data_IF_595221895543
#
_entry.id   IF_595221895543
#
_cell.length_a   1.000
_cell.length_b   1.000
_cell.length_c   1.000
_cell.angle_alpha   90.00
_cell.angle_beta   90.00
_cell.angle_gamma   90.00
#
_symmetry.space_group_name_H-M   'P 1'
#
loop_
_entity.id
_entity.type
_entity.pdbx_description
1 polymer ?
#
# COMPACT_ATOMS: atom_id res chain seq x y z
N UNK A 1 35.86 -17.04 -16.83
CA UNK A 1 35.24 -17.75 -14.94
C UNK A 1 34.25 -16.41 -14.33
N UNK A 2 33.96 -15.14 -14.66
CA UNK A 2 33.19 -13.66 -14.29
C UNK A 2 31.70 -14.25 -14.46
N UNK A 3 31.30 -14.77 -15.52
CA UNK A 3 30.10 -14.89 -15.71
C UNK A 3 28.75 -15.42 -14.22
N UNK A 4 29.74 -16.59 -13.51
CA UNK A 4 29.63 -17.48 -12.56
C UNK A 4 28.84 -15.86 -11.07
N UNK A 5 29.95 -15.51 -11.01
CA UNK A 5 30.11 -14.41 -10.39
C UNK A 5 28.87 -13.36 -9.73
N UNK A 6 29.10 -12.87 -11.36
CA UNK A 6 27.41 -11.90 -11.67
C UNK A 6 26.13 -12.36 -11.11
N UNK A 7 26.12 -13.74 -11.82
CA UNK A 7 25.14 -14.04 -11.64
C UNK A 7 24.49 -14.82 -10.31
N UNK A 8 25.63 -15.18 -9.26
CA UNK A 8 25.53 -14.78 -8.06
C UNK A 8 24.78 -13.73 -7.30
N UNK A 9 25.62 -12.49 -7.72
CA UNK A 9 25.34 -11.19 -6.75
C UNK A 9 24.30 -10.52 -7.66
N UNK A 10 24.05 -10.98 -8.60
CA UNK A 10 22.25 -10.80 -9.20
C UNK A 10 21.24 -11.51 -7.85
N UNK A 11 21.35 -12.91 -7.96
CA UNK A 11 20.40 -13.77 -7.18
C UNK A 11 20.46 -13.26 -5.66
N UNK A 12 21.27 -13.08 -5.02
CA UNK A 12 21.50 -12.21 -3.55
C UNK A 12 20.72 -11.33 -3.39
N UNK A 13 21.18 -10.20 -4.46
CA UNK A 13 20.73 -9.02 -4.41
C UNK A 13 19.25 -9.15 -4.34
N UNK A 14 18.20 -9.97 -5.40
CA UNK A 14 17.60 -10.15 -5.58
C UNK A 14 16.72 -11.19 -4.45
N UNK A 15 17.39 -11.65 -3.86
CA UNK A 15 16.76 -12.92 -2.43
C UNK A 15 16.67 -11.52 -1.32
N UNK A 16 18.28 -10.76 -1.08
CA UNK A 16 17.60 -9.67 -0.04
C UNK A 16 16.61 -8.51 -0.43
N UNK A 17 16.34 -8.45 -1.62
CA UNK A 17 15.36 -7.52 -1.93
C UNK A 17 13.94 -7.93 -1.56
N UNK A 18 13.82 -9.16 -1.71
CA UNK A 18 12.69 -9.84 -1.51
C UNK A 18 12.51 -9.73 -0.26
N UNK A 19 13.55 -10.48 0.63
CA UNK A 19 13.15 -10.35 2.32
C UNK A 19 12.77 -9.15 2.71
N UNK A 20 13.25 -8.25 1.95
CA UNK A 20 13.12 -6.67 2.83
C UNK A 20 11.95 -6.37 2.75
N UNK A 21 11.64 -6.29 1.32
CA UNK A 21 9.69 -6.72 1.15
C UNK A 21 8.84 -7.43 1.92
N UNK A 22 9.24 -8.61 2.51
CA UNK A 22 8.35 -9.42 2.80
C UNK A 22 8.20 -8.24 4.30
N UNK A 23 10.12 -8.23 4.53
CA UNK A 23 9.53 -7.64 6.30
C UNK A 23 8.45 -6.63 6.40
N UNK A 24 9.19 -5.57 5.43
CA UNK A 24 7.98 -3.93 5.46
C UNK A 24 6.70 -4.75 5.20
N UNK A 25 6.37 -5.37 4.29
CA UNK A 25 4.97 -5.75 4.50
C UNK A 25 3.96 -6.48 5.70
N UNK A 26 5.48 -7.35 6.24
CA UNK A 26 4.35 -7.91 7.91
C UNK A 26 4.48 -6.38 8.82
N UNK A 27 5.43 -5.71 8.92
CA UNK A 27 5.32 -4.47 9.41
C UNK A 27 4.23 -3.33 9.22
N UNK A 28 3.76 -3.61 7.81
CA UNK A 28 2.92 -2.41 7.56
C UNK A 28 1.42 -2.55 8.13
N UNK A 29 0.90 -1.88 8.90
CA UNK A 29 -0.19 -1.73 10.05
C UNK A 29 -1.24 -1.98 8.79
N UNK A 30 -2.58 -2.72 9.43
CA UNK A 30 -3.79 -2.89 9.16
C UNK A 30 -4.60 -1.70 8.72
N UNK A 31 -5.55 -1.22 8.10
CA UNK A 31 -6.22 0.05 7.65
C UNK A 31 -7.78 -0.19 7.86
N UNK A 32 -8.24 0.21 8.91
CA UNK A 32 -9.70 -0.20 9.07
C UNK A 32 -10.73 0.58 8.46
N UNK A 33 -10.47 2.07 8.29
CA UNK A 33 -11.17 2.90 7.60
C UNK A 33 -11.40 4.03 8.66
N UNK A 34 -11.06 3.61 9.87
CA UNK A 34 -11.07 4.91 11.11
C UNK A 34 -10.78 6.32 10.85
N UNK A 35 -11.14 7.41 11.46
CA UNK A 35 -10.79 8.79 11.17
C UNK A 35 -9.36 8.95 12.13
N UNK A 36 -9.31 8.45 12.77
CA UNK A 36 -7.83 8.59 13.13
C UNK A 36 -6.23 7.70 12.46
N UNK A 37 -7.02 7.16 11.15
CA UNK A 37 -5.67 6.72 10.27
C UNK A 37 -5.37 7.14 9.47
N UNK A 38 -3.90 7.13 8.70
CA UNK A 38 -3.43 8.38 8.12
C UNK A 38 -3.23 7.61 6.93
N UNK A 39 -4.33 7.98 6.05
CA UNK A 39 -4.97 7.50 4.56
C UNK A 39 -2.78 7.35 3.98
N UNK A 40 -2.48 8.84 3.47
CA UNK A 40 -1.01 9.04 3.09
C UNK A 40 -0.29 7.88 3.47
N UNK A 41 0.21 8.04 4.97
CA UNK A 41 1.08 7.22 5.42
C UNK A 41 0.75 5.70 4.94
N UNK A 42 -0.41 5.32 4.75
CA UNK A 42 -0.96 3.85 4.27
C UNK A 42 -0.44 3.67 2.74
N UNK A 43 -1.04 4.50 2.39
CA UNK A 43 -0.58 4.36 0.53
C UNK A 43 0.80 4.60 -0.06
N UNK A 44 1.51 5.42 0.79
CA UNK A 44 2.79 5.75 0.57
C UNK A 44 3.48 4.68 0.71
N UNK A 45 3.60 3.62 2.36
CA UNK A 45 3.91 2.46 2.36
C UNK A 45 3.72 1.50 1.65
N UNK A 46 2.27 1.38 1.39
CA UNK A 46 1.90 0.22 -0.19
C UNK A 46 3.16 0.42 -1.28
N UNK A 47 2.87 1.85 -1.86
CA UNK A 47 3.87 2.31 -2.91
C UNK A 47 5.12 1.76 -2.95
N UNK A 48 6.03 2.07 -1.26
CA UNK A 48 7.42 1.84 -0.68
C UNK A 48 7.39 0.22 -1.14
N UNK A 49 7.24 -0.53 -0.72
CA UNK A 49 6.67 -1.81 -0.42
C UNK A 49 7.04 -2.48 -2.06
N UNK A 50 5.66 -2.32 -2.84
CA UNK A 50 5.75 -2.35 -4.45
C UNK A 50 6.27 -2.08 -5.42
N UNK A 51 6.52 -0.44 -4.89
CA UNK A 51 7.61 0.32 -6.05
C UNK A 51 6.37 0.74 -7.23
N UNK A 52 4.87 0.41 -6.76
CA UNK A 52 3.61 0.96 -8.06
C UNK A 52 4.02 2.08 -8.44
N UNK A 53 3.95 1.74 -9.56
CA UNK A 53 3.95 3.01 -11.16
C UNK A 53 2.74 2.68 -11.95
N UNK A 54 2.10 3.43 -12.52
CA UNK A 54 0.85 3.08 -13.10
C UNK A 54 1.19 2.14 -14.25
N UNK A 55 2.41 1.74 -14.39
CA UNK A 55 2.29 0.36 -15.38
C UNK A 55 2.70 -0.86 -14.71
N UNK A 56 2.73 -0.89 -13.49
CA UNK A 56 3.16 -1.77 -12.50
C UNK A 56 1.91 -2.91 -13.05
N UNK A 57 1.96 -4.29 -12.35
CA UNK A 57 1.28 -5.40 -12.30
C UNK A 57 0.42 -4.86 -11.34
N UNK A 58 -1.14 -4.41 -11.16
CA UNK A 58 -2.02 -3.62 -10.88
C UNK A 58 -2.82 -4.85 -9.63
N UNK A 59 -3.08 -5.87 -10.12
CA UNK A 59 -3.48 -7.17 -9.56
C UNK A 59 -2.17 -7.51 -8.49
N UNK A 60 -1.12 -7.32 -8.57
CA UNK A 60 -0.41 -8.16 -7.27
C UNK A 60 -0.86 -7.08 -6.30
N UNK A 61 -0.60 -5.30 -6.55
CA UNK A 61 -0.42 -4.53 -5.99
C UNK A 61 -1.80 -4.36 -5.27
N UNK A 62 -2.95 -4.63 -6.23
CA UNK A 62 -4.21 -4.94 -5.04
C UNK A 62 -4.47 -5.84 -4.20
N UNK A 63 -3.42 -6.80 -4.28
CA UNK A 63 -3.69 -8.30 -3.40
C UNK A 63 -3.13 -7.91 -2.42
N UNK A 64 -1.81 -7.19 -2.48
CA UNK A 64 -1.27 -6.78 -0.94
C UNK A 64 -2.10 -6.27 -0.62
N UNK A 65 -2.66 -4.55 -1.07
CA UNK A 65 -3.81 -4.03 -0.32
C UNK A 65 -4.74 -5.14 0.32
N UNK A 66 -5.39 -5.46 -0.54
CA UNK A 66 -6.78 -6.33 0.32
C UNK A 66 -6.24 -7.03 1.46
N UNK A 67 -5.19 -7.82 1.55
CA UNK A 67 -4.10 -8.34 2.69
C UNK A 67 -4.16 -7.80 3.90
N UNK A 68 -4.17 -6.38 3.68
CA UNK A 68 -3.80 -5.20 4.99
C UNK A 68 -5.07 -4.50 5.05
N UNK A 69 -6.26 -4.54 4.26
CA UNK A 69 -7.47 -4.13 4.55
C UNK A 69 -8.58 -4.71 5.60
N UNK A 70 -8.69 -3.86 6.55
CA UNK A 70 -9.99 -4.81 7.66
C UNK A 70 -11.03 -3.85 7.82
N UNK A 71 -12.23 -4.62 8.36
CA UNK A 71 -13.38 -4.07 8.69
C UNK A 71 -14.15 -3.49 7.64
N UNK A 72 -14.29 -2.17 7.59
CA UNK A 72 -15.04 -1.13 6.65
C UNK A 72 -14.50 -1.09 5.54
N UNK A 73 -12.90 -0.90 5.43
CA UNK A 73 -12.25 -0.46 4.50
C UNK A 73 -12.02 -1.81 3.89
N UNK A 74 -12.19 -3.39 4.06
CA UNK A 74 -12.21 -4.34 3.45
C UNK A 74 -13.42 -4.82 2.75
N UNK A 75 -14.33 -3.96 3.26
CA UNK A 75 -15.98 -4.34 2.64
C UNK A 75 -16.05 -3.48 1.68
N UNK A 76 -15.63 -2.14 1.85
CA UNK A 76 -15.46 -1.22 0.76
C UNK A 76 -14.53 -1.68 -0.77
N UNK A 77 -13.27 -1.94 0.03
CA UNK A 77 -12.40 -2.40 -1.42
C UNK A 77 -12.77 -4.02 -1.89
N UNK A 78 -13.59 -4.89 -1.61
CA UNK A 78 -13.62 -6.10 -2.20
C UNK A 78 -15.14 -5.74 -3.36
N UNK A 79 -15.79 -4.73 -3.21
CA UNK A 79 -17.10 -4.10 -3.64
C UNK A 79 -16.42 -3.01 -4.76
N UNK A 80 -15.72 -2.35 -4.72
CA UNK A 80 -14.83 -1.29 -5.48
C UNK A 80 -13.40 -1.96 -6.50
N UNK A 81 -13.36 -3.52 -6.17
CA UNK A 81 -11.57 -3.59 -6.56
C UNK A 81 -11.78 -3.82 -7.90
N UNK A 82 -12.96 -4.10 -8.98
CA UNK A 82 -13.34 -4.36 -10.48
C UNK A 82 -13.25 -3.52 -10.93
N UNK A 83 -13.01 -1.92 -10.44
CA UNK A 83 -13.21 -0.98 -11.00
C UNK A 83 -11.41 -0.37 -11.00
N UNK A 84 -10.69 -0.75 -10.26
CA UNK A 84 -9.43 -0.15 -10.28
C UNK A 84 -8.37 -1.19 -11.36
N UNK A 85 -8.44 -0.46 -12.49
CA UNK A 85 -7.32 -0.79 -13.45
C UNK A 85 -6.14 -0.50 -13.51
N UNK A 86 -5.56 0.46 -12.68
CA UNK A 86 -4.89 0.98 -12.15
C UNK A 86 -4.39 1.34 -10.85
N UNK A 87 -3.42 1.45 -10.62
CA UNK A 87 -3.34 1.82 -9.34
C UNK A 87 -3.54 3.42 -9.01
N UNK A 88 -3.11 4.18 -9.80
CA UNK A 88 -4.07 5.51 -9.61
C UNK A 88 -5.42 5.54 -9.92
N UNK A 89 -6.24 4.49 -9.98
CA UNK A 89 -7.65 4.69 -9.99
C UNK A 89 -7.98 4.24 -8.39
N UNK A 90 -7.76 2.94 -7.79
CA UNK A 90 -7.39 2.90 -6.14
C UNK A 90 -7.32 4.28 -5.46
N UNK A 91 -5.92 4.21 -5.97
CA UNK A 91 -5.38 5.84 -4.58
C UNK A 91 -6.44 6.62 -4.65
N UNK A 92 -6.64 6.99 -5.96
CA UNK A 92 -7.82 8.08 -6.24
C UNK A 92 -9.20 7.84 -5.16
N UNK A 93 -9.73 6.86 -5.49
CA UNK A 93 -11.12 6.38 -4.79
C UNK A 93 -11.16 6.16 -3.22
N UNK A 94 -9.54 5.79 -2.98
CA UNK A 94 -9.30 5.27 -1.28
C UNK A 94 -9.14 6.90 -1.06
N UNK A 95 -8.48 7.53 -1.62
CA UNK A 95 -7.93 9.16 -1.03
C UNK A 95 -9.53 9.49 -0.64
N UNK A 96 -10.51 9.78 -1.96
CA UNK A 96 -11.92 10.37 -1.45
C UNK A 96 -12.97 9.61 -0.57
N UNK A 97 -12.77 8.28 -0.08
CA UNK A 97 -13.64 7.55 0.88
C UNK A 97 -12.84 7.79 1.63
N UNK A 98 -11.35 8.12 2.36
CA UNK A 98 -11.08 7.97 3.48
C UNK A 98 -10.50 9.68 4.26
N UNK A 99 -9.89 10.64 3.07
CA UNK A 99 -9.44 11.40 3.17
C UNK A 99 -10.09 12.41 4.28
N UNK A 100 -11.35 12.80 3.45
CA UNK A 100 -12.51 13.30 4.21
C UNK A 100 -12.61 13.35 5.67
N UNK A 101 -12.66 11.93 6.36
CA UNK A 101 -13.22 11.57 6.79
C UNK A 101 -11.95 11.20 8.09
N UNK A 102 -10.67 11.63 7.85
CA UNK A 102 -9.92 11.39 8.31
C UNK A 102 -8.83 12.91 8.97
N UNK A 103 -9.30 13.96 8.20
CA UNK A 103 -8.51 15.34 8.48
C UNK A 103 -9.50 15.71 9.28
N UNK A 104 -11.04 15.76 9.63
CA UNK A 104 -11.79 16.55 10.46
C UNK A 104 -10.90 16.45 12.06
N UNK A 105 -10.35 15.43 12.25
CA UNK A 105 -10.17 14.97 14.05
C UNK A 105 -8.34 16.10 14.17
N UNK A 106 -8.03 16.82 12.92
CA UNK A 106 -6.66 17.88 13.19
C UNK A 106 -7.35 19.41 13.06
N UNK A 107 -8.73 19.84 13.41
CA UNK A 107 -8.78 21.20 13.72
C UNK A 107 -9.87 21.24 14.79
N UNK A 108 -9.83 20.46 15.83
CA UNK A 108 -10.20 21.05 17.34
C UNK A 108 -9.61 21.49 18.38
N UNK A 109 -7.79 21.11 18.35
CA UNK A 109 -7.08 20.96 19.39
C UNK A 109 -6.43 22.90 19.61
N UNK A 110 -7.24 23.63 19.63
CA UNK A 110 -6.62 25.07 19.22
C UNK A 110 -7.72 25.78 19.76
N UNK A 111 -8.76 25.24 20.87
CA UNK A 111 -9.33 26.77 21.55
C UNK A 111 -9.09 26.87 22.65
N UNK A 112 -7.72 27.73 23.24
CA UNK A 112 -7.88 27.57 24.57
C UNK A 112 -7.30 28.66 25.15
#
# INVERSE_FOLDING_TARGET
METSEIEIRKMVDQTLLAKARKARFDDLPNFSGHPSEDVERFLKSIKNITKATDESNNHEILEIVRGKLIQSAETWFDNNEPNFKKWSDFETAFRNRYFSTTSTHKKFDTLK
#
